data_IF_978813178070
#
_entry.id   IF_978813178070
#
_cell.length_a   1.000
_cell.length_b   1.000
_cell.length_c   1.000
_cell.angle_alpha   90.00
_cell.angle_beta   90.00
_cell.angle_gamma   90.00
#
_symmetry.space_group_name_H-M   'P 1'
#
loop_
_entity.id
_entity.type
_entity.pdbx_description
1 polymer ?
#
# COMPACT_ATOMS: atom_id res chain seq x y z
N UNK A 1 31.14 43.18 8.90
CA UNK A 1 32.27 42.30 7.94
C UNK A 1 31.84 40.85 8.87
N UNK A 2 32.39 40.90 10.10
CA UNK A 2 32.53 39.93 10.86
C UNK A 2 31.17 39.43 11.05
N UNK A 3 30.08 39.53 10.91
CA UNK A 3 28.44 38.90 11.53
C UNK A 3 27.97 38.20 9.99
N UNK A 4 28.57 38.52 8.78
CA UNK A 4 28.15 37.83 7.43
C UNK A 4 29.42 36.24 7.91
N UNK A 5 30.37 36.17 8.40
CA UNK A 5 31.13 35.12 8.78
C UNK A 5 30.55 33.90 9.73
N UNK A 6 30.08 34.76 10.46
CA UNK A 6 29.41 33.83 11.92
C UNK A 6 28.19 32.98 11.01
N UNK A 7 27.18 34.03 10.25
CA UNK A 7 26.34 33.03 9.49
C UNK A 7 26.56 32.31 8.50
N UNK A 8 27.42 32.47 7.52
CA UNK A 8 28.09 31.37 7.30
C UNK A 8 28.78 29.99 7.29
N UNK A 9 29.41 30.12 8.71
CA UNK A 9 30.08 29.43 9.43
C UNK A 9 28.61 28.29 9.64
N UNK A 10 27.42 29.16 10.67
CA UNK A 10 26.57 28.35 10.94
C UNK A 10 25.66 27.63 9.83
N UNK A 11 25.40 28.17 8.70
CA UNK A 11 24.82 27.53 7.57
C UNK A 11 25.62 26.27 7.31
N UNK A 12 27.17 26.19 6.95
CA UNK A 12 27.53 25.03 6.87
C UNK A 12 27.60 24.28 8.19
N UNK A 13 27.71 24.41 9.19
CA UNK A 13 27.83 23.52 10.64
C UNK A 13 26.61 22.72 10.25
N UNK A 14 25.27 23.76 10.28
CA UNK A 14 23.24 23.04 9.94
C UNK A 14 23.19 21.88 9.07
N UNK A 15 24.38 22.17 7.68
CA UNK A 15 23.93 21.54 6.53
C UNK A 15 24.79 20.05 7.10
N UNK A 16 25.88 20.50 7.81
CA UNK A 16 27.28 18.87 8.02
C UNK A 16 25.77 18.45 8.89
N UNK A 17 25.54 18.57 10.19
CA UNK A 17 24.60 18.11 10.85
C UNK A 17 23.60 17.46 10.21
N UNK A 18 22.71 17.74 9.39
CA UNK A 18 21.57 17.30 8.70
C UNK A 18 22.07 16.11 7.50
N UNK A 19 23.21 16.53 7.53
CA UNK A 19 24.29 15.15 6.62
C UNK A 19 23.97 14.01 7.08
N UNK A 20 24.39 13.81 8.55
CA UNK A 20 24.66 13.10 9.26
C UNK A 20 23.83 12.24 9.98
N UNK A 21 22.61 12.85 10.08
CA UNK A 21 21.02 12.63 11.04
C UNK A 21 19.85 11.05 9.74
N UNK A 22 20.97 11.36 8.41
CA UNK A 22 20.46 9.94 7.57
C UNK A 22 20.92 8.51 8.24
N UNK A 23 21.13 8.01 9.22
CA UNK A 23 22.12 7.37 9.90
C UNK A 23 20.23 5.99 10.08
N UNK A 24 20.53 4.86 8.90
CA UNK A 24 19.37 4.09 8.90
C UNK A 24 18.23 4.12 8.01
N UNK A 25 17.89 5.13 7.37
CA UNK A 25 17.39 5.87 6.50
C UNK A 25 17.27 4.14 4.86
N UNK A 26 19.08 3.73 5.07
CA UNK A 26 18.83 3.15 3.35
C UNK A 26 17.80 1.57 3.62
N UNK A 27 18.25 1.17 5.13
CA UNK A 27 17.90 -0.20 5.13
C UNK A 27 16.61 -0.04 6.26
N UNK A 28 15.68 0.45 6.40
CA UNK A 28 14.47 0.51 6.94
C UNK A 28 13.50 0.08 6.17
N UNK A 29 12.72 -1.42 6.45
CA UNK A 29 11.87 -1.78 5.81
C UNK A 29 10.88 -0.81 5.53
N UNK A 30 9.51 -1.36 4.54
CA UNK A 30 8.66 -0.28 4.39
C UNK A 30 7.37 -0.68 5.95
N UNK A 31 6.66 0.20 6.55
CA UNK A 31 5.98 0.35 7.69
C UNK A 31 4.87 -0.23 7.48
N UNK A 32 4.49 -0.01 6.02
CA UNK A 32 3.22 -0.71 5.75
C UNK A 32 2.81 -1.99 4.76
N UNK A 33 4.22 -2.12 4.86
CA UNK A 33 4.59 -4.11 4.17
C UNK A 33 4.52 -4.99 5.31
N UNK A 34 3.55 -5.86 4.90
CA UNK A 34 4.16 -7.28 5.58
C UNK A 34 5.35 -7.88 4.68
N UNK A 35 6.55 -8.15 4.94
CA UNK A 35 7.50 -8.73 4.55
C UNK A 35 7.28 -10.60 4.43
N UNK A 36 7.73 -11.22 3.46
CA UNK A 36 7.66 -12.45 3.35
C UNK A 36 8.25 -13.09 4.43
N UNK A 37 9.35 -12.52 5.26
CA UNK A 37 9.78 -13.51 6.37
C UNK A 37 8.56 -13.13 7.70
N UNK A 38 8.01 -12.23 7.84
CA UNK A 38 6.63 -12.16 8.81
C UNK A 38 5.32 -12.84 8.07
N UNK A 39 5.04 -12.85 6.92
CA UNK A 39 4.34 -13.26 6.76
C UNK A 39 3.79 -14.61 6.37
N UNK A 40 4.78 -15.78 6.96
CA UNK A 40 4.24 -17.37 6.80
C UNK A 40 4.92 -17.93 7.94
N UNK A 41 4.62 -17.10 9.33
CA UNK A 41 5.29 -17.42 10.21
C UNK A 41 3.91 -18.25 11.07
N UNK A 42 2.15 -18.16 11.10
CA UNK A 42 1.40 -19.15 11.95
C UNK A 42 0.79 -19.58 10.23
N UNK A 43 0.11 -20.57 10.77
CA UNK A 43 -1.40 -21.29 10.21
C UNK A 43 -2.21 -20.31 9.77
N UNK A 44 -2.66 -19.18 10.07
CA UNK A 44 -3.66 -18.04 9.71
C UNK A 44 -3.09 -17.46 8.63
N UNK A 45 -1.93 -16.72 9.02
CA UNK A 45 -1.14 -16.00 8.02
C UNK A 45 -0.81 -16.91 6.72
N UNK A 46 -0.60 -18.31 6.63
CA UNK A 46 -0.38 -19.18 5.03
C UNK A 46 -1.54 -19.30 5.00
N UNK A 47 -2.69 -19.51 5.78
CA UNK A 47 -4.32 -19.24 5.45
C UNK A 47 -4.91 -18.56 4.08
N UNK A 48 -4.03 -16.85 4.79
CA UNK A 48 -4.64 -15.94 4.38
C UNK A 48 -4.21 -15.56 2.43
N UNK A 49 -2.57 -16.52 2.01
CA UNK A 49 -2.16 -16.34 1.07
C UNK A 49 -3.03 -17.01 -0.09
N UNK A 50 -3.87 -18.45 -0.33
CA UNK A 50 -4.50 -18.80 -1.14
C UNK A 50 -6.10 -18.07 -1.71
N UNK A 51 -6.19 -17.53 -0.50
CA UNK A 51 -7.47 -16.64 -0.32
C UNK A 51 -7.30 -15.48 -0.78
N UNK A 52 -6.36 -14.59 -0.68
CA UNK A 52 -6.29 -13.49 -1.58
C UNK A 52 -5.44 -13.80 -3.24
N UNK A 53 -4.71 -14.24 -3.52
CA UNK A 53 -4.06 -15.25 -4.57
C UNK A 53 -5.35 -15.22 -5.66
N UNK A 54 -6.34 -16.21 -4.94
CA UNK A 54 -7.51 -16.55 -6.05
C UNK A 54 -8.61 -15.76 -5.95
N UNK A 55 -8.33 -14.88 -5.38
CA UNK A 55 -9.12 -13.35 -5.47
C UNK A 55 -8.49 -13.05 -6.71
N UNK A 56 -7.62 -12.72 -7.40
CA UNK A 56 -6.90 -12.51 -8.35
C UNK A 56 -7.18 -12.63 -9.51
N UNK A 57 -7.30 -14.49 -9.47
CA UNK A 57 -7.61 -15.01 -10.66
C UNK A 57 -8.82 -15.44 -11.02
N UNK A 58 -9.82 -15.50 -10.23
CA UNK A 58 -11.15 -15.64 -10.55
C UNK A 58 -12.32 -14.93 -10.19
N UNK A 59 -12.94 -14.42 -10.80
CA UNK A 59 -14.00 -13.32 -10.48
C UNK A 59 -14.79 -13.73 -9.71
N UNK A 60 -14.87 -12.80 -8.59
CA UNK A 60 -15.53 -13.12 -7.66
C UNK A 60 -16.48 -11.64 -7.46
N UNK A 61 -16.94 -11.53 -5.76
CA UNK A 61 -17.73 -10.76 -5.68
C UNK A 61 -17.46 -9.24 -5.26
N UNK A 62 -15.91 -9.39 -5.70
CA UNK A 62 -14.35 -8.57 -5.65
C UNK A 62 -14.11 -8.35 -4.22
N UNK A 63 -12.84 -7.09 -3.99
CA UNK A 63 -12.28 -7.23 -2.89
C UNK A 63 -12.56 -5.72 -2.32
N UNK A 64 -14.10 -5.82 -1.79
CA UNK A 64 -13.99 -4.36 -0.87
C UNK A 64 -14.94 -3.46 -0.96
N UNK A 65 -15.86 -3.72 -2.11
CA UNK A 65 -16.86 -2.79 -2.44
C UNK A 65 -18.57 -3.91 -2.71
N UNK A 66 -19.37 -2.36 -2.64
CA UNK A 66 -20.49 -2.66 -2.64
C UNK A 66 -20.39 -2.73 -4.44
N UNK A 67 -20.30 -4.10 -5.28
CA UNK A 67 -20.43 -4.37 -6.31
C UNK A 67 -21.22 -6.09 -6.78
N UNK A 68 -21.74 -6.02 -7.69
CA UNK A 68 -22.74 -7.43 -7.72
C UNK A 68 -21.56 -8.69 -8.29
N UNK A 69 -20.66 -8.09 -8.28
CA UNK A 69 -19.23 -8.86 -8.48
C UNK A 69 -19.49 -10.20 -10.16
N UNK A 70 -19.55 -11.29 -9.69
CA UNK A 70 -19.43 -12.48 -10.68
C UNK A 70 -20.99 -12.29 -11.44
N UNK A 71 -22.06 -11.92 -10.52
CA UNK A 71 -23.11 -11.81 -11.13
C UNK A 71 -23.32 -10.83 -12.51
N UNK A 72 -22.33 -9.95 -12.75
CA UNK A 72 -22.22 -9.02 -13.99
C UNK A 72 -22.15 -9.58 -14.96
N UNK A 73 -20.97 -11.14 -14.99
CA UNK A 73 -20.94 -11.33 -16.03
C UNK A 73 -21.93 -12.60 -16.85
N UNK A 74 -23.23 -12.50 -15.83
CA UNK A 74 -24.39 -13.28 -16.82
C UNK A 74 -24.74 -12.18 -17.52
N UNK A 75 -24.59 -12.37 -18.74
CA UNK A 75 -24.40 -11.17 -19.90
C UNK A 75 -25.98 -11.60 -20.54
N UNK A 76 -26.99 -10.92 -19.98
CA UNK A 76 -28.83 -10.98 -19.72
C UNK A 76 -29.24 -11.86 -19.33
N UNK A 77 -28.64 -13.30 -18.95
CA UNK A 77 -30.04 -14.04 -18.13
C UNK A 77 -30.85 -13.68 -17.03
N UNK A 78 -30.34 -13.33 -16.08
CA UNK A 78 -30.06 -12.78 -14.83
C UNK A 78 -31.25 -11.38 -15.43
N UNK A 79 -32.51 -11.41 -14.70
CA UNK A 79 -33.17 -10.03 -14.54
C UNK A 79 -32.45 -9.04 -13.18
N UNK A 80 -31.40 -9.01 -13.27
CA UNK A 80 -30.96 -7.97 -12.26
C UNK A 80 -30.96 -6.65 -11.84
N UNK A 81 -31.46 -6.58 -11.34
CA UNK A 81 -32.04 -4.52 -11.56
C UNK A 81 -30.69 -3.60 -11.44
N UNK A 82 -30.67 -3.18 -12.57
CA UNK A 82 -29.26 -2.27 -12.58
C UNK A 82 -30.17 -0.90 -11.58
N UNK A 83 -28.90 -0.43 -11.48
CA UNK A 83 -28.93 1.26 -10.05
C UNK A 83 -29.39 2.24 -10.77
N UNK A 84 -29.91 2.00 -12.41
CA UNK A 84 -30.55 2.51 -13.10
C UNK A 84 -31.57 2.71 -13.62
N UNK A 85 -32.74 3.59 -12.81
CA UNK A 85 -34.11 3.06 -13.22
C UNK A 85 -34.83 3.18 -14.84
N UNK A 86 -33.99 3.62 -15.31
CA UNK A 86 -34.03 4.07 -16.87
C UNK A 86 -33.64 3.08 -17.92
N UNK A 87 -33.35 1.69 -17.36
CA UNK A 87 -33.07 0.75 -18.66
C UNK A 87 -33.79 -0.49 -18.64
#
# INVERSE_FOLDING_TARGET
>A
MRQHSYWRKALLLSSGLLALSSCNLLDREPLDQVGPDSYYGTAEQLGTFPINYYATLFPGHGSGGYHAGIATYDDGTDNQATTNPNR
#
